data_IF_090611433929
#
_entry.id   IF_090611433929
#
_cell.length_a   1.000
_cell.length_b   1.000
_cell.length_c   1.000
_cell.angle_alpha   90.00
_cell.angle_beta   90.00
_cell.angle_gamma   90.00
#
_symmetry.space_group_name_H-M   'P 1'
#
loop_
_entity.id
_entity.type
_entity.pdbx_description
1 polymer ?
#
# COMPACT_ATOMS: atom_id res chain seq x y z
N UNK A 1 -19.97 -9.23 8.35
CA UNK A 1 -20.01 -7.71 7.53
C UNK A 1 -20.11 -7.93 6.61
N UNK A 2 -20.62 -7.71 5.22
CA UNK A 2 -20.44 -7.43 3.72
C UNK A 2 -19.94 -6.25 3.36
N UNK A 3 -19.32 -6.48 1.92
CA UNK A 3 -18.93 -5.28 1.40
C UNK A 3 -17.28 -5.93 0.26
N UNK A 4 -17.48 -5.14 -0.52
CA UNK A 4 -16.72 -5.47 -2.02
C UNK A 4 -15.52 -5.15 -1.77
N UNK A 5 -15.10 -3.80 -0.68
CA UNK A 5 -14.08 -2.96 -0.65
C UNK A 5 -12.69 -3.66 0.52
N UNK A 6 -11.38 -3.71 -0.35
CA UNK A 6 -10.64 -4.38 0.16
C UNK A 6 -10.47 -3.54 1.53
N UNK A 7 -10.26 -2.33 2.21
CA UNK A 7 -10.18 -2.12 2.93
C UNK A 7 -11.34 -2.53 4.56
N UNK A 8 -12.26 -2.94 3.90
CA UNK A 8 -13.30 -4.05 5.10
C UNK A 8 -11.85 -5.27 5.32
N UNK A 9 -10.97 -5.47 4.98
CA UNK A 9 -10.43 -6.33 5.25
C UNK A 9 -9.32 -6.03 6.56
N UNK A 10 -8.53 -4.74 6.19
CA UNK A 10 -7.85 -3.91 7.71
C UNK A 10 -8.99 -3.57 8.32
N UNK A 11 -10.05 -2.78 8.28
CA UNK A 11 -11.06 -2.47 9.32
C UNK A 11 -11.57 -3.78 10.28
N UNK A 12 -11.57 -5.09 9.68
CA UNK A 12 -12.33 -5.68 10.18
C UNK A 12 -10.84 -7.21 11.33
N UNK A 13 -9.79 -6.90 10.67
CA UNK A 13 -8.58 -7.04 11.56
C UNK A 13 -8.64 -6.06 12.62
N UNK A 14 -8.40 -5.12 12.50
CA UNK A 14 -8.87 -3.63 13.52
C UNK A 14 -9.68 -4.00 14.82
N UNK A 15 -10.56 -4.69 14.40
CA UNK A 15 -11.52 -4.95 15.13
C UNK A 15 -11.70 -6.49 15.79
N UNK A 16 -10.98 -7.13 15.59
CA UNK A 16 -10.69 -8.29 16.26
C UNK A 16 -10.60 -8.33 18.02
N UNK A 17 -9.30 -7.24 18.36
CA UNK A 17 -9.63 -7.23 19.69
C UNK A 17 -11.40 -7.09 20.38
N UNK A 18 -11.94 -6.86 20.08
CA UNK A 18 -13.53 -6.32 20.31
C UNK A 18 -14.89 -7.20 19.77
N UNK A 19 -14.50 -8.23 18.64
CA UNK A 19 -15.03 -9.02 18.22
C UNK A 19 -14.75 -10.28 17.51
N UNK A 20 -14.05 -11.33 18.39
CA UNK A 20 -13.58 -12.35 18.32
C UNK A 20 -14.08 -13.37 16.50
N UNK A 21 -14.91 -13.13 16.39
CA UNK A 21 -15.64 -13.88 15.24
C UNK A 21 -16.17 -13.31 14.41
N UNK A 22 -15.37 -12.75 13.45
CA UNK A 22 -15.50 -11.79 12.46
C UNK A 22 -15.30 -12.45 10.98
N UNK A 23 -16.37 -12.23 10.22
CA UNK A 23 -16.33 -12.83 8.70
C UNK A 23 -16.41 -11.94 8.19
N UNK A 24 -16.29 -11.86 6.71
CA UNK A 24 -16.49 -10.65 5.76
C UNK A 24 -16.62 -11.52 4.60
N UNK A 25 -17.68 -11.42 4.09
CA UNK A 25 -19.07 -11.85 2.74
C UNK A 25 -18.80 -10.76 1.50
N UNK A 26 -18.41 -11.33 0.77
CA UNK A 26 -18.39 -10.54 -0.59
C UNK A 26 -18.49 -11.74 -1.85
N UNK A 27 -19.36 -11.24 -2.55
CA UNK A 27 -19.55 -11.79 -4.03
C UNK A 27 -18.06 -12.19 -4.31
N UNK A 28 -18.44 -13.77 -5.02
CA UNK A 28 -16.98 -14.67 -5.40
C UNK A 28 -16.74 -14.11 -6.51
N UNK A 29 -15.68 -13.84 -6.62
CA UNK A 29 -14.92 -13.03 -7.98
C UNK A 29 -15.14 -14.07 -8.86
N UNK A 30 -14.86 -13.85 -10.42
CA UNK A 30 -14.83 -14.73 -11.51
C UNK A 30 -13.91 -15.23 -11.78
N UNK A 31 -12.64 -14.87 -10.92
CA UNK A 31 -11.56 -15.48 -11.09
C UNK A 31 -11.03 -16.45 -9.76
N UNK A 32 -12.00 -16.81 -9.26
CA UNK A 32 -11.90 -17.74 -7.84
C UNK A 32 -11.31 -18.96 -7.88
N UNK A 33 -11.90 -19.53 -9.01
CA UNK A 33 -10.63 -20.70 -9.78
C UNK A 33 -9.12 -20.65 -10.19
N UNK A 34 -8.94 -19.57 -10.66
CA UNK A 34 -7.30 -19.50 -10.44
C UNK A 34 -6.20 -19.33 -9.02
N UNK A 35 -7.04 -19.10 -7.58
CA UNK A 35 -6.73 -19.14 -6.62
C UNK A 35 -6.53 -20.46 -6.12
N UNK A 36 -7.91 -21.71 -6.31
CA UNK A 36 -7.89 -22.80 -6.29
C UNK A 36 -9.00 -23.64 -6.93
N UNK A 37 -8.55 -24.50 -7.48
CA UNK A 37 -9.20 -25.16 -8.79
C UNK A 37 -10.71 -25.86 -8.30
N UNK A 38 -10.56 -26.40 -6.94
CA UNK A 38 -11.77 -27.08 -6.01
C UNK A 38 -12.84 -25.70 -6.15
N UNK A 39 -12.73 -24.72 -5.48
CA UNK A 39 -13.28 -23.83 -5.16
C UNK A 39 -14.54 -23.41 -6.50
N UNK A 40 -16.15 -23.55 -6.46
CA UNK A 40 -17.14 -23.22 -7.22
C UNK A 40 -17.68 -21.94 -7.87
N UNK A 41 -17.27 -20.99 -8.36
CA UNK A 41 -17.52 -19.63 -9.15
C UNK A 41 -18.75 -19.58 -8.45
N UNK A 42 -20.14 -20.33 -8.44
CA UNK A 42 -21.59 -20.08 -7.92
C UNK A 42 -22.09 -20.49 -6.86
N UNK A 43 -20.76 -20.09 -5.67
CA UNK A 43 -20.68 -20.89 -4.56
C UNK A 43 -20.63 -19.35 -3.47
N UNK A 44 -21.00 -19.05 -2.54
CA UNK A 44 -21.28 -18.45 -1.30
C UNK A 44 -19.87 -18.61 -0.86
N UNK A 45 -19.03 -17.92 -0.50
CA UNK A 45 -17.16 -17.65 0.38
C UNK A 45 -17.51 -16.72 1.41
N UNK A 46 -16.80 -16.75 2.70
CA UNK A 46 -16.79 -16.09 3.71
C UNK A 46 -15.48 -15.69 4.02
N UNK A 47 -14.95 -15.17 3.75
CA UNK A 47 -13.56 -14.69 4.58
C UNK A 47 -13.76 -15.31 6.55
N UNK A 48 -13.14 -16.11 7.04
CA UNK A 48 -13.08 -15.83 8.15
C UNK A 48 -11.44 -15.06 8.49
N UNK A 49 -11.80 -13.98 9.39
CA UNK A 49 -11.19 -12.71 9.41
C UNK A 49 -9.82 -13.44 10.88
N UNK A 50 -10.31 -14.17 11.81
CA UNK A 50 -9.18 -15.00 12.62
C UNK A 50 -8.30 -15.51 12.33
N UNK A 51 -8.53 -16.19 10.56
CA UNK A 51 -7.93 -17.30 10.14
C UNK A 51 -6.72 -16.57 9.43
N UNK A 52 -7.37 -15.35 8.84
CA UNK A 52 -6.47 -14.41 8.02
C UNK A 52 -5.65 -13.95 9.14
N UNK A 53 -6.05 -13.59 10.13
CA UNK A 53 -5.25 -13.19 10.80
C UNK A 53 -3.75 -13.82 11.59
N UNK A 54 -4.41 -14.40 11.88
CA UNK A 54 -3.27 -16.20 12.09
C UNK A 54 -2.46 -16.41 11.16
N UNK A 55 -2.35 -16.61 9.15
CA UNK A 55 -2.08 -16.49 8.43
C UNK A 55 -0.64 -15.37 8.35
N UNK A 56 -1.52 -14.35 8.31
CA UNK A 56 -0.58 -12.99 7.90
C UNK A 56 0.45 -13.09 9.44
N UNK A 57 0.29 -13.38 10.47
CA UNK A 57 0.94 -13.10 11.70
C UNK A 57 2.41 -14.39 11.53
N UNK A 58 1.54 -15.58 10.96
CA UNK A 58 2.79 -16.70 10.75
C UNK A 58 3.68 -16.14 9.56
N UNK A 59 3.38 -15.78 8.49
CA UNK A 59 3.83 -15.71 7.37
C UNK A 59 5.13 -13.92 8.21
N UNK A 60 4.47 -13.07 8.32
CA UNK A 60 5.25 -11.70 9.03
C UNK A 60 6.41 -12.00 9.73
N UNK A 61 6.62 -13.42 10.72
CA UNK A 61 7.49 -13.89 11.52
C UNK A 61 7.88 -15.65 11.20
N UNK A 62 7.90 -15.40 9.80
CA UNK A 62 8.09 -16.78 9.23
C UNK A 62 8.23 -18.07 10.46
N UNK A 63 6.96 -18.29 10.94
CA UNK A 63 6.47 -19.24 11.40
C UNK A 63 7.02 -19.30 13.08
N UNK A 64 7.96 -18.56 13.52
CA UNK A 64 8.10 -18.39 14.58
C UNK A 64 7.02 -18.13 15.42
N UNK A 65 7.45 -18.63 16.37
CA UNK A 65 6.16 -18.37 17.82
C UNK A 65 6.69 -17.08 18.25
N UNK A 66 5.33 -16.50 18.88
CA UNK A 66 5.52 -14.58 19.68
C UNK A 66 4.80 -14.64 20.35
N UNK A 67 4.48 -13.46 21.45
CA UNK A 67 3.79 -13.54 22.39
C UNK A 67 2.39 -12.91 21.93
N UNK A 68 1.26 -13.12 22.36
CA UNK A 68 0.35 -12.04 22.34
C UNK A 68 0.02 -11.00 21.76
N UNK A 69 0.80 -10.43 22.61
CA UNK A 69 1.18 -9.34 22.64
C UNK A 69 2.16 -8.90 20.95
N UNK A 70 2.93 -9.35 20.83
CA UNK A 70 3.67 -9.75 19.57
C UNK A 70 2.78 -9.73 18.35
N UNK A 71 1.69 -10.60 18.48
CA UNK A 71 0.56 -11.07 17.89
C UNK A 71 0.02 -9.90 16.81
N UNK A 72 -0.75 -9.20 17.95
CA UNK A 72 -1.39 -8.01 18.28
C UNK A 72 -0.60 -6.97 17.20
N UNK A 73 0.60 -6.70 17.71
CA UNK A 73 1.09 -5.59 16.78
C UNK A 73 1.89 -5.76 15.90
N UNK A 74 2.02 -7.65 15.03
CA UNK A 74 1.85 -7.65 14.23
C UNK A 74 0.69 -7.44 13.00
N UNK A 75 -0.04 -7.62 13.59
CA UNK A 75 -1.78 -7.42 12.46
C UNK A 75 -2.13 -5.51 12.15
N UNK A 76 -1.21 -5.00 13.62
CA UNK A 76 -1.58 -3.20 13.14
C UNK A 76 -0.31 -3.11 12.03
N UNK A 77 0.89 -3.95 12.56
CA UNK A 77 1.99 -3.36 11.29
C UNK A 77 1.58 -3.77 10.07
N UNK A 78 0.69 -5.13 9.92
CA UNK A 78 0.48 -5.69 8.11
C UNK A 78 -1.07 -4.39 7.81
N UNK A 79 -1.16 -3.76 8.27
CA UNK A 79 -2.84 -2.41 8.03
C UNK A 79 -2.02 -1.59 7.61
N UNK A 80 -0.87 -0.82 9.14
CA UNK A 80 0.46 0.22 8.55
C UNK A 80 0.74 0.03 7.15
N UNK A 81 1.54 -1.35 6.43
CA UNK A 81 2.06 -1.45 5.95
C UNK A 81 1.08 -1.64 4.17
N UNK A 82 -0.03 -1.58 4.37
CA UNK A 82 -1.07 -1.46 3.75
C UNK A 82 -1.18 -0.01 2.69
N UNK A 83 -1.29 0.56 3.85
CA UNK A 83 -0.96 1.90 2.97
C UNK A 83 -0.13 2.42 2.12
N UNK A 84 1.26 1.51 1.97
CA UNK A 84 2.21 1.99 1.58
C UNK A 84 1.61 1.47 -0.05
N UNK A 85 0.88 0.33 -0.51
CA UNK A 85 0.01 -0.23 -1.56
C UNK A 85 -1.31 0.90 -1.95
N UNK A 86 -1.00 2.32 -1.31
CA UNK A 86 -2.49 2.96 -1.80
C UNK A 86 -3.51 2.67 -1.15
N UNK A 87 -4.19 3.88 -0.79
CA UNK A 87 -6.00 3.57 -0.70
C UNK A 87 -6.70 5.01 -0.77
N UNK A 88 -7.76 5.32 -0.81
CA UNK A 88 -8.30 6.31 -1.17
C UNK A 88 -7.73 7.95 -1.01
N UNK A 89 -6.58 7.65 0.76
CA UNK A 89 -6.36 8.87 0.60
C UNK A 89 -4.67 9.49 0.04
N UNK A 90 -3.37 8.42 -0.26
CA UNK A 90 -2.66 8.27 -0.61
C UNK A 90 -2.16 7.58 -1.64
N UNK A 91 -1.24 7.63 -2.58
CA UNK A 91 -1.07 7.06 -3.56
C UNK A 91 -0.08 5.63 -3.22
N UNK A 92 -0.24 4.58 -4.02
CA UNK A 92 0.97 3.64 -3.85
C UNK A 92 2.40 3.96 -4.73
N UNK A 93 3.48 3.01 -3.58
CA UNK A 93 4.40 3.40 -4.82
C UNK A 93 4.57 2.43 -5.78
N UNK A 94 5.12 3.41 -7.06
CA UNK A 94 5.52 2.64 -8.19
C UNK A 94 5.92 1.00 -8.20
N UNK A 95 6.84 0.53 -7.18
CA UNK A 95 7.66 -0.08 -6.94
C UNK A 95 6.51 -1.22 -6.22
N UNK A 96 5.35 -0.79 -5.44
CA UNK A 96 4.91 -1.81 -4.82
C UNK A 96 3.40 -1.53 -4.90
N UNK A 97 2.72 -2.60 -6.26
CA UNK A 97 1.71 -2.36 -6.91
C UNK A 97 0.86 -3.49 -6.43
N UNK A 98 -0.23 -3.39 -5.60
CA UNK A 98 -0.68 -4.12 -5.17
C UNK A 98 -1.27 -5.96 -6.09
N UNK A 99 -1.67 -5.14 -6.96
CA UNK A 99 -2.03 -6.33 -8.35
C UNK A 99 -0.90 -7.39 -8.61
N UNK A 100 0.49 -7.03 -8.24
CA UNK A 100 1.55 -7.77 -8.56
C UNK A 100 2.10 -8.06 -7.59
N UNK A 101 3.24 -7.78 -7.33
CA UNK A 101 4.03 -8.16 -6.25
C UNK A 101 4.47 -7.32 -5.05
N UNK A 102 3.57 -6.32 -4.81
CA UNK A 102 3.43 -4.94 -4.05
C UNK A 102 3.13 -5.88 -2.63
N UNK A 103 2.56 -6.46 -2.48
CA UNK A 103 2.35 -7.54 -0.73
C UNK A 103 3.18 -8.12 -0.89
N UNK A 104 3.75 -8.93 -1.56
CA UNK A 104 5.11 -10.50 -1.31
C UNK A 104 6.07 -9.19 -0.48
N UNK A 105 6.46 -8.06 -1.75
CA UNK A 105 7.45 -7.36 -1.60
C UNK A 105 7.21 -6.34 0.10
N UNK A 106 6.58 -6.20 0.74
CA UNK A 106 6.05 -5.57 2.10
C UNK A 106 6.71 -6.69 2.79
N UNK A 107 5.47 -8.08 2.91
CA UNK A 107 5.60 -9.31 3.69
C UNK A 107 7.02 -9.91 3.75
N UNK A 108 7.93 -9.69 2.47
CA UNK A 108 9.44 -10.47 2.61
C UNK A 108 10.28 -9.36 3.21
N UNK A 109 10.35 -7.80 3.10
CA UNK A 109 10.68 -6.85 3.70
C UNK A 109 10.54 -6.98 4.95
N UNK A 110 9.22 -6.98 5.45
CA UNK A 110 9.40 -6.94 6.88
C UNK A 110 9.85 -8.40 8.16
N UNK A 111 9.58 -9.35 7.31
CA UNK A 111 10.00 -10.67 7.70
C UNK A 111 11.73 -10.62 8.05
N UNK A 112 12.23 -10.02 6.92
CA UNK A 112 13.53 -9.56 7.02
C UNK A 112 14.23 -9.00 8.30
N UNK A 113 13.25 -7.86 8.64
CA UNK A 113 14.00 -6.75 9.07
C UNK A 113 13.05 -6.69 10.52
N UNK A 114 11.54 -6.82 10.49
CA UNK A 114 11.31 -7.08 12.30
C UNK A 114 10.44 -7.84 12.21
N UNK A 115 10.44 -8.91 11.36
CA UNK A 115 9.70 -9.91 11.75
C UNK A 115 10.28 -11.21 12.81
N UNK A 116 11.13 -11.34 12.80
CA UNK A 116 12.27 -11.86 13.77
C UNK A 116 12.59 -11.37 15.36
N UNK A 117 11.88 -9.80 15.78
CA UNK A 117 12.48 -9.11 16.32
C UNK A 117 11.33 -8.53 17.12
N UNK A 118 11.72 -7.97 18.82
CA UNK A 118 10.61 -7.88 19.23
C UNK A 118 9.86 -6.44 18.75
N UNK A 119 10.71 -5.98 17.46
CA UNK A 119 10.20 -4.35 17.70
C UNK A 119 8.72 -4.38 16.46
N UNK A 120 8.87 -3.70 16.36
CA UNK A 120 7.00 -3.16 15.63
C UNK A 120 6.81 -1.79 15.68
N UNK A 121 6.46 -1.70 13.93
CA UNK A 121 5.97 -0.07 13.71
C UNK A 121 5.13 0.49 13.97
N UNK A 122 3.90 -0.04 14.54
CA UNK A 122 2.88 0.62 15.47
C UNK A 122 2.69 -0.47 16.59
N UNK A 123 1.80 0.32 17.62
CA UNK A 123 1.50 -0.55 18.79
C UNK A 123 -0.10 -0.52 18.56
N UNK A 124 -0.72 0.41 17.45
CA UNK A 124 -2.11 0.81 17.57
C UNK A 124 -2.23 2.40 17.47
N UNK A 125 -1.38 2.53 18.44
CA UNK A 125 -1.62 4.38 18.72
C UNK A 125 -0.20 5.30 18.24
N UNK A 126 1.08 5.04 18.63
CA UNK A 126 2.22 5.43 18.00
C UNK A 126 2.62 4.81 17.02
N UNK A 127 3.20 5.55 15.93
CA UNK A 127 3.92 5.06 14.84
C UNK A 127 5.56 4.91 15.56
N UNK A 128 6.68 4.43 15.69
CA UNK A 128 7.86 4.16 15.60
C UNK A 128 9.08 4.63 14.46
N UNK A 129 8.84 5.59 13.97
CA UNK A 129 9.47 6.03 12.60
C UNK A 129 11.03 5.26 12.33
N UNK A 130 11.92 5.35 13.69
CA UNK A 130 12.81 4.19 13.53
C UNK A 130 12.61 2.85 12.95
N UNK A 131 11.52 2.38 13.59
CA UNK A 131 11.41 0.77 12.79
C UNK A 131 10.69 0.68 11.23
N UNK A 132 9.80 1.38 11.03
CA UNK A 132 9.15 1.88 9.77
C UNK A 132 10.97 2.14 8.82
N UNK A 133 11.57 3.10 9.19
CA UNK A 133 12.81 3.64 8.64
C UNK A 133 13.83 1.93 7.97
N UNK A 134 13.72 0.82 9.39
CA UNK A 134 14.38 -0.30 8.89
C UNK A 134 13.63 -0.81 7.75
N UNK A 135 12.29 -1.22 7.07
CA UNK A 135 11.60 -1.64 6.22
C UNK A 135 11.88 -0.82 5.06
N UNK A 136 11.30 0.51 5.72
CA UNK A 136 11.46 1.51 4.12
C UNK A 136 13.07 1.45 3.70
N UNK A 137 14.12 1.18 4.52
CA UNK A 137 15.44 0.60 4.21
C UNK A 137 15.79 -0.20 3.03
N UNK A 138 15.08 -1.46 3.52
CA UNK A 138 15.30 -2.52 2.87
C UNK A 138 14.55 -2.46 1.37
N UNK A 139 13.08 -2.14 1.39
CA UNK A 139 12.17 -1.91 0.27
C UNK A 139 13.23 -1.08 -0.51
N UNK A 140 13.49 0.08 0.02
CA UNK A 140 14.60 1.50 -1.32
C UNK A 140 15.91 0.86 -1.90
N UNK A 141 16.36 -0.29 -1.27
CA UNK A 141 17.55 -1.11 -1.71
C UNK A 141 17.32 -1.89 -3.23
N UNK A 142 16.01 -2.02 -3.31
CA UNK A 142 15.44 -3.13 -4.56
C UNK A 142 14.36 -2.29 -5.08
N UNK A 143 14.21 -0.66 -5.18
CA UNK A 143 13.54 0.03 -5.37
C UNK A 143 13.16 -0.03 -6.98
N UNK A 144 14.72 0.40 -7.92
CA UNK A 144 14.49 -0.03 -9.11
C UNK A 144 14.55 -1.10 -9.40
N UNK A 145 14.86 -2.23 -9.06
CA UNK A 145 14.46 -3.59 -9.60
C UNK A 145 13.04 -3.84 -9.81
N UNK A 146 12.02 -3.42 -8.42
CA UNK A 146 10.75 -3.54 -8.63
C UNK A 146 10.07 -3.03 -9.61
N UNK A 147 10.47 -1.53 -9.85
CA UNK A 147 10.32 -0.73 -11.02
C UNK A 147 10.31 -1.31 -12.35
N UNK A 148 11.62 -1.87 -12.44
CA UNK A 148 11.81 -2.82 -13.25
C UNK A 148 10.89 -3.66 -13.82
N UNK A 149 10.83 -4.41 -12.87
CA UNK A 149 9.80 -5.33 -13.15
C UNK A 149 8.49 -5.45 -13.31
N UNK A 150 7.94 -4.47 -12.94
CA UNK A 150 6.38 -3.88 -13.35
C UNK A 150 6.54 -3.34 -14.71
N UNK A 151 7.45 -2.13 -14.69
CA UNK A 151 7.89 -2.07 -16.24
C UNK A 151 7.41 -2.55 -17.02
N UNK A 152 9.00 -4.01 -17.70
CA UNK A 152 8.50 -5.10 -18.29
C UNK A 152 6.87 -5.50 -18.36
N UNK A 153 6.13 -5.51 -16.71
CA UNK A 153 5.32 -6.72 -16.86
C UNK A 153 4.60 -5.29 -18.06
N UNK A 154 4.27 -4.52 -18.24
CA UNK A 154 3.21 -3.39 -18.78
C UNK A 154 3.90 -3.31 -19.98
N UNK A 155 5.23 -3.81 -20.37
CA UNK A 155 5.52 -3.88 -21.60
C UNK A 155 5.16 -4.92 -22.48
N UNK A 156 4.78 -6.06 -21.71
CA UNK A 156 4.45 -7.15 -21.93
C UNK A 156 2.47 -7.14 -22.33
N UNK A 157 2.29 -6.66 -21.01
CA UNK A 157 0.40 -6.22 -21.01
C UNK A 157 0.44 -5.23 -22.77
N UNK A 158 0.99 -4.28 -22.65
CA UNK A 158 0.65 -3.08 -23.63
C UNK A 158 1.02 -3.48 -25.21
N UNK A 159 1.29 -5.03 -25.50
CA UNK A 159 1.29 -5.82 -26.64
C UNK A 159 -0.09 -6.48 -26.90
N UNK A 160 -0.52 -6.62 -25.75
CA UNK A 160 -2.18 -7.18 -26.29
C UNK A 160 -3.14 -6.26 -27.06
N UNK A 161 -3.59 -6.62 -28.19
CA UNK A 161 -4.41 -6.69 -28.47
C UNK A 161 -5.74 -6.27 -28.28
N UNK A 162 -6.59 -4.93 -28.31
CA UNK A 162 -7.84 -5.35 -27.66
C UNK A 162 -8.66 -4.75 -29.20
N UNK A 163 -9.41 -5.26 -29.56
CA UNK A 163 -10.63 -5.35 -30.41
C UNK A 163 -11.97 -3.86 -30.34
N UNK A 164 -12.32 -3.47 -31.15
CA UNK A 164 -13.04 -2.52 -30.66
C UNK A 164 -14.25 -2.50 -31.53
N UNK A 165 -14.32 -3.30 -32.09
CA UNK A 165 -16.03 -4.07 -33.08
C UNK A 165 -17.49 -3.75 -32.39
N UNK A 166 -17.59 -4.28 -31.13
CA UNK A 166 -18.35 -4.34 -30.14
C UNK A 166 -18.47 -3.19 -29.29
N UNK A 167 -19.38 -2.97 -28.84
CA UNK A 167 -19.57 -1.98 -27.25
C UNK A 167 -18.59 -2.56 -26.27
N UNK A 168 -19.11 -3.60 -26.19
CA UNK A 168 -18.39 -4.64 -24.72
C UNK A 168 -16.61 -4.69 -25.35
N UNK A 169 -15.77 -4.70 -26.24
CA UNK A 169 -14.78 -4.38 -26.73
C UNK A 169 -13.78 -3.30 -26.36
N UNK A 170 -15.25 -2.31 -26.82
CA UNK A 170 -14.90 -0.65 -26.66
C UNK A 170 -14.42 -0.34 -25.34
N UNK A 171 -15.47 -0.85 -24.76
CA UNK A 171 -15.72 -0.56 -22.99
C UNK A 171 -14.02 -1.30 -22.48
N UNK A 172 -14.18 -2.57 -22.66
CA UNK A 172 -12.74 -3.20 -22.40
C UNK A 172 -11.74 -2.55 -22.53
N UNK A 173 -11.50 -2.02 -23.97
CA UNK A 173 -10.55 -1.33 -24.75
C UNK A 173 -10.27 0.32 -23.49
N UNK A 174 -11.29 0.89 -23.57
CA UNK A 174 -11.22 2.19 -22.55
C UNK A 174 -11.00 2.07 -21.01
N UNK A 175 -11.25 0.91 -20.90
CA UNK A 175 -11.42 0.20 -18.80
C UNK A 175 -9.17 0.18 -19.22
N UNK A 176 -8.86 -0.37 -20.31
CA UNK A 176 -7.12 -0.79 -20.38
C UNK A 176 -6.49 0.69 -21.14
N UNK A 177 -7.04 1.94 -20.82
CA UNK A 177 -5.83 2.87 -21.23
C UNK A 177 -4.80 3.25 -20.69
N UNK A 178 -4.78 2.64 -19.03
CA UNK A 178 -3.77 2.86 -18.70
C UNK A 178 -2.63 1.67 -18.79
N UNK A 179 -3.34 0.65 -19.64
CA UNK A 179 -2.07 -0.26 -19.95
C UNK A 179 -1.52 0.12 -21.39
N UNK A 180 -2.36 0.85 -22.48
CA UNK A 180 -1.96 1.23 -23.42
C UNK A 180 -1.46 2.64 -23.84
N UNK A 181 -2.16 3.71 -23.43
CA UNK A 181 -1.18 4.94 -23.08
C UNK A 181 0.02 5.04 -21.98
N UNK A 182 1.03 4.92 -22.19
CA UNK A 182 1.91 4.73 -21.35
C UNK A 182 3.20 6.16 -21.90
N UNK A 183 2.77 6.57 -22.72
CA UNK A 183 3.84 8.04 -22.77
C UNK A 183 4.49 8.27 -21.51
N UNK A 184 4.17 8.69 -20.36
CA UNK A 184 4.74 9.39 -19.67
C UNK A 184 5.36 8.06 -18.79
N UNK A 185 5.42 7.26 -18.86
CA UNK A 185 5.50 5.94 -18.08
C UNK A 185 7.08 5.70 -18.90
N UNK A 186 6.89 5.40 -20.31
CA UNK A 186 7.72 5.46 -21.52
C UNK A 186 9.16 6.49 -21.11
N UNK A 187 8.72 6.89 -20.99
CA UNK A 187 9.63 8.62 -20.95
C UNK A 187 9.99 9.14 -20.00
N UNK A 188 9.97 7.99 -18.44
CA UNK A 188 10.29 8.13 -17.64
C UNK A 188 11.41 6.91 -17.63
N UNK A 189 11.29 5.88 -17.90
CA UNK A 189 11.78 4.54 -18.34
C UNK A 189 13.00 4.46 -17.65
N UNK A 190 12.68 3.50 -16.87
CA UNK A 190 13.90 3.40 -15.96
C UNK A 190 15.45 2.64 -15.87
N UNK A 191 15.21 2.32 -17.05
CA UNK A 191 16.78 1.67 -17.49
C UNK A 191 17.52 2.73 -17.62
N UNK A 192 17.24 4.37 -18.24
CA UNK A 192 17.54 4.87 -18.39
C UNK A 192 18.04 5.78 -17.38
N UNK A 193 19.46 6.49 -17.25
CA UNK A 193 20.22 7.52 -16.68
C UNK A 193 18.79 8.49 -16.57
N UNK A 194 19.37 9.16 -15.37
CA UNK A 194 18.54 9.96 -14.35
C UNK A 194 16.94 9.65 -14.76
N UNK A 195 16.53 8.26 -14.48
CA UNK A 195 15.16 8.44 -14.53
C UNK A 195 14.32 8.96 -13.48
N UNK A 196 14.96 9.34 -12.04
CA UNK A 196 14.26 9.38 -11.18
C UNK A 196 14.22 10.94 -11.07
N UNK A 197 15.20 12.02 -12.00
CA UNK A 197 14.50 12.94 -12.36
C UNK A 197 13.38 13.42 -13.12
N UNK A 198 13.79 12.14 -14.26
CA UNK A 198 12.32 12.57 -15.34
C UNK A 198 11.20 12.17 -14.54
N UNK A 199 11.14 11.29 -13.24
CA UNK A 199 10.10 11.16 -12.49
C UNK A 199 9.51 12.33 -12.00
N UNK A 200 10.12 12.96 -11.22
CA UNK A 200 9.93 14.28 -10.64
C UNK A 200 9.15 15.19 -11.23
N UNK A 201 10.39 15.36 -12.32
CA UNK A 201 9.83 16.63 -13.68
C UNK A 201 8.46 16.11 -14.03
N UNK A 202 8.11 15.08 -14.52
CA UNK A 202 6.76 14.70 -15.58
C UNK A 202 5.32 14.49 -14.30
N UNK A 203 5.92 13.71 -13.43
CA UNK A 203 4.70 13.57 -12.40
C UNK A 203 4.55 14.54 -11.42
N UNK A 204 5.36 15.34 -10.75
CA UNK A 204 4.93 16.51 -10.17
C UNK A 204 5.46 18.31 -10.72
N UNK A 205 5.69 17.74 -11.76
CA UNK A 205 5.55 19.40 -12.17
C UNK A 205 6.73 20.22 -11.87
N UNK A 206 8.09 19.76 -11.27
CA UNK A 206 8.96 20.22 -10.28
C UNK A 206 10.08 20.26 -10.70
N UNK A 207 10.92 20.65 -10.76
CA UNK A 207 12.65 20.66 -10.21
C UNK A 207 12.58 19.98 -9.38
N UNK A 208 13.73 18.78 -9.61
CA UNK A 208 14.10 17.74 -8.74
C UNK A 208 14.93 18.52 -7.54
N UNK A 209 15.02 19.57 -6.70
CA UNK A 209 15.79 20.15 -6.32
C UNK A 209 15.81 19.50 -4.67
N UNK A 210 16.31 19.44 -3.99
CA UNK A 210 16.71 18.62 -2.41
C UNK A 210 15.56 19.21 -1.63
N UNK A 211 15.22 20.27 -1.83
CA UNK A 211 13.82 21.23 -1.04
C UNK A 211 12.78 20.55 -1.90
N UNK A 212 12.72 20.81 -2.64
CA UNK A 212 11.49 20.09 -3.25
C UNK A 212 10.96 18.71 -3.24
N UNK A 213 12.09 18.17 -3.32
CA UNK A 213 11.85 16.48 -2.73
C UNK A 213 11.53 16.42 -1.70
N UNK A 214 12.34 17.20 -0.13
CA UNK A 214 11.53 17.50 0.63
C UNK A 214 10.31 17.03 1.12
N UNK A 215 10.03 18.35 0.52
CA UNK A 215 8.57 19.04 0.99
C UNK A 215 7.68 17.56 0.22
N UNK A 216 8.13 16.60 -0.63
CA UNK A 216 6.98 15.69 -0.81
C UNK A 216 7.26 14.90 0.59
N UNK A 217 7.93 14.44 0.23
CA UNK A 217 8.79 13.36 1.54
C UNK A 217 7.70 13.84 2.56
N UNK A 218 8.10 14.89 3.42
CA UNK A 218 7.02 15.13 4.45
C UNK A 218 5.81 15.61 4.77
N UNK A 219 5.10 15.74 3.29
CA UNK A 219 4.28 15.37 3.05
C UNK A 219 3.35 14.56 3.25
N UNK A 220 4.16 13.39 2.21
CA UNK A 220 3.83 11.78 2.60
C UNK A 220 3.88 11.14 3.88
N UNK A 221 5.04 11.56 4.64
CA UNK A 221 5.08 11.12 6.08
C UNK A 221 3.37 11.59 6.87
N UNK A 222 3.44 12.94 6.47
CA UNK A 222 2.19 13.46 6.92
C UNK A 222 1.20 12.59 6.80
N UNK A 223 0.61 12.33 5.45
CA UNK A 223 -0.28 11.09 5.00
C UNK A 223 -0.12 10.18 5.68
N UNK A 224 1.10 9.43 5.67
CA UNK A 224 0.82 8.16 6.28
C UNK A 224 0.34 8.17 7.73
N UNK A 225 0.87 9.35 8.80
CA UNK A 225 0.30 9.49 10.15
C UNK A 225 -1.03 9.77 10.22
N UNK A 226 -1.75 10.48 8.89
CA UNK A 226 -2.85 11.27 9.05
C UNK A 226 -3.76 9.93 8.67
N UNK A 227 -3.41 8.76 8.03
CA UNK A 227 -4.51 7.53 7.36
C UNK A 227 -4.44 6.60 9.01
N UNK A 228 -3.02 6.62 9.28
CA UNK A 228 -2.87 5.62 10.77
C UNK A 228 -4.07 6.38 11.53
N UNK A 229 -3.80 7.42 11.90
CA UNK A 229 -4.88 8.16 13.05
C UNK A 229 -6.59 7.82 12.40
N UNK A 230 -6.29 8.24 10.80
CA UNK A 230 -8.15 8.03 10.75
C UNK A 230 -8.61 6.61 10.62
N UNK A 231 -7.37 5.44 10.65
CA UNK A 231 -7.79 4.02 11.23
C UNK A 231 -7.72 3.37 12.76
N UNK A 232 -7.15 4.05 13.23
CA UNK A 232 -7.22 3.71 14.57
C UNK A 232 -7.32 4.20 15.78
N UNK A 233 -8.08 5.52 15.42
CA UNK A 233 -8.98 6.45 16.43
C UNK A 233 -9.64 7.20 16.27
N UNK A 234 -9.73 8.39 15.24
CA UNK A 234 -10.25 9.61 14.64
C UNK A 234 -9.24 10.76 13.84
N UNK A 235 -10.55 11.13 12.86
CA UNK A 235 -9.82 11.97 12.07
C UNK A 235 -9.24 12.70 12.60
N UNK A 236 -7.81 13.07 12.18
CA UNK A 236 -7.39 14.18 13.23
C UNK A 236 -7.19 15.64 12.82
N UNK A 237 -7.30 15.74 11.15
CA UNK A 237 -8.30 16.88 10.45
C UNK A 237 -8.65 16.76 9.28
N UNK A 238 -10.16 17.41 9.36
CA UNK A 238 -10.92 16.95 7.84
C UNK A 238 -10.91 17.63 6.91
N UNK A 239 -10.08 18.55 7.04
CA UNK A 239 -9.53 19.67 5.75
C UNK A 239 -8.03 18.86 5.34
N UNK A 240 -7.56 18.30 6.11
CA UNK A 240 -6.13 17.73 5.38
C UNK A 240 -5.96 16.59 4.40
N UNK A 241 -5.29 16.94 3.10
CA UNK A 241 -5.14 16.04 2.55
C UNK A 241 -4.04 15.91 1.71
N UNK A 242 -3.75 15.11 1.04
CA UNK A 242 -1.83 14.45 0.55
C UNK A 242 -1.76 15.26 -0.64
N UNK A 243 -1.19 16.49 -1.05
CA UNK A 243 -0.91 17.94 -1.58
C UNK A 243 -0.65 17.32 -3.55
N UNK A 244 -0.18 15.94 -3.50
CA UNK A 244 0.58 15.18 -4.81
C UNK A 244 -0.42 13.91 -5.32
N UNK A 245 -0.59 13.98 -6.71
CA UNK A 245 -1.19 12.67 -7.34
C UNK A 245 -0.16 11.12 -7.19
N UNK A 246 0.82 11.05 -6.67
CA UNK A 246 1.84 10.08 -6.70
C UNK A 246 2.87 10.53 -5.43
N UNK A 247 3.47 9.64 -5.13
CA UNK A 247 4.04 9.48 -4.01
C UNK A 247 5.64 9.59 -4.14
N UNK A 248 6.68 10.17 -3.32
CA UNK A 248 7.82 10.09 -3.52
C UNK A 248 8.26 8.81 -4.04
N UNK A 249 9.86 8.72 -4.35
CA UNK A 249 10.79 7.75 -4.45
C UNK A 249 10.71 7.08 -2.88
N UNK A 250 11.21 5.77 -2.67
CA UNK A 250 11.43 5.08 -1.51
C UNK A 250 12.99 5.48 -1.18
N UNK A 251 13.72 5.45 -2.02
CA UNK A 251 15.28 5.63 -2.00
C UNK A 251 15.14 7.72 -1.46
N UNK A 252 14.13 8.38 -1.44
CA UNK A 252 13.98 9.89 -0.71
C UNK A 252 13.38 9.45 -0.15
N UNK A 253 12.84 8.99 0.00
CA UNK A 253 11.42 8.66 1.49
C UNK A 253 12.42 8.80 2.50
N UNK A 254 13.34 8.13 2.61
CA UNK A 254 14.12 7.44 3.72
C UNK A 254 15.08 8.35 4.19
N UNK A 255 15.31 8.91 3.67
CA UNK A 255 16.66 10.34 3.95
C UNK A 255 15.44 11.28 5.11
N UNK A 256 14.10 11.16 5.02
CA UNK A 256 13.26 12.21 6.00
C UNK A 256 12.42 11.59 7.00
N UNK A 257 12.52 9.95 7.28
CA UNK A 257 12.37 9.35 7.93
C UNK A 257 12.96 8.96 9.13
N UNK A 258 12.72 9.90 10.71
CA UNK A 258 12.95 10.57 11.86
C UNK A 258 13.41 8.86 12.25
N UNK A 259 14.39 9.02 12.97
CA UNK A 259 15.43 8.71 14.10
C UNK A 259 14.52 8.49 15.59
N UNK A 260 13.95 9.11 15.67
CA UNK A 260 13.08 9.56 16.67
C UNK A 260 11.35 9.78 16.65
N UNK A 261 10.62 9.68 17.99
CA UNK A 261 9.25 9.62 17.85
C UNK A 261 8.93 11.19 17.72
N UNK A 262 8.14 11.16 16.22
CA UNK A 262 7.59 12.79 16.22
C UNK A 262 6.48 12.99 15.72
N UNK A 263 5.64 14.13 15.95
CA UNK A 263 4.25 14.17 14.93
C UNK A 263 4.34 14.85 13.87
N UNK A 264 3.74 14.77 12.50
CA UNK A 264 3.96 15.16 11.78
C UNK A 264 2.82 16.15 11.30
N UNK A 265 1.50 15.50 11.90
CA UNK A 265 0.14 15.94 11.49
C UNK A 265 -0.50 16.89 13.31
N UNK A 266 -0.48 18.21 12.97
CA UNK A 266 -1.23 18.79 13.76
C UNK A 266 -2.75 18.74 14.01
N UNK A 267 -3.30 18.70 14.94
CA UNK A 267 -5.34 18.31 14.83
C UNK A 267 -5.55 19.79 14.75
N UNK A 268 -5.91 20.05 13.77
CA UNK A 268 -6.60 21.40 13.54
C UNK A 268 -8.28 21.58 13.15
N UNK A 269 -8.87 20.67 12.51
CA UNK A 269 -10.27 20.57 12.55
C UNK A 269 -10.96 19.45 12.79
N UNK A 270 -11.82 19.02 13.88
CA UNK A 270 -11.93 17.96 14.40
C UNK A 270 -13.49 17.44 14.27
N UNK A 271 -14.31 18.56 13.82
CA UNK A 271 -15.10 18.08 13.25
C UNK A 271 -15.47 18.09 11.53
N UNK A 272 -16.56 17.30 11.19
CA UNK A 272 -16.28 17.38 9.58
C UNK A 272 -17.30 18.74 9.45
N UNK A 273 -16.66 18.89 7.88
CA UNK A 273 -16.64 20.37 7.31
C UNK A 273 -17.89 20.08 6.92
N UNK A 274 -19.24 21.29 7.29
CA UNK A 274 -20.41 21.10 6.59
C UNK A 274 -20.08 21.82 5.27
N UNK A 275 -21.10 20.91 4.08
CA UNK A 275 -21.19 21.16 2.63
C UNK A 275 -21.62 22.70 2.24
#
# INVERSE_FOLDING_TARGET
IYGLDADLIMLTINHLPIAKNLFLFRETPHFIRSIDKTLDPNSLYMLRIPDLAQAIINKLNNGNKITKRQEKNRLYDYIFMTFLLGNDFIPHFPALNIRTYGMDHLIDAYAATLGNTDKNITDGKTIYWSNLRLLINNLQENEQKFIEMEYERRNRQAKRQFPNNTKEERDERFQSIPIIERKVELYINPYEDFWQERYYKQLFNIEPTENNIKKICINFLEALEWTFKYYSHKCPDWRWCYKYNYPPLLQDLIRYIPYFETHFIREAVKNPVDK
#
